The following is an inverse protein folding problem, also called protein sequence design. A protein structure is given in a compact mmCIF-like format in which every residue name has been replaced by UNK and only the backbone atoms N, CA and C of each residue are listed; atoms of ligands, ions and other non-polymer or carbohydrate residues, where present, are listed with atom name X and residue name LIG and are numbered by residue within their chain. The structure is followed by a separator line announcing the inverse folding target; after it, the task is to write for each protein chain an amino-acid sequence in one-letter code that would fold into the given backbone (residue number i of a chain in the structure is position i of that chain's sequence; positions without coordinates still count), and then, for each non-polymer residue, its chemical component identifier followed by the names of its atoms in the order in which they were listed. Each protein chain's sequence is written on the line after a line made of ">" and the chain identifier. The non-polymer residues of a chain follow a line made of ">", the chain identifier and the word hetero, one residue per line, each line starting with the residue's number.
data_IF_624248651168
#
_entry.id   IF_624248651168
#
_cell.length_a   1.000
_cell.length_b   1.000
_cell.length_c   1.000
_cell.angle_alpha   90.00
_cell.angle_beta   90.00
_cell.angle_gamma   90.00
#
_symmetry.space_group_name_H-M   'P 1'
#
loop_
_entity.id
_entity.type
_entity.pdbx_description
1 polymer ?
#
# COMPACT_ATOMS: atom_id res chain seq x y z
N UNK A 1 12.20 19.37 -19.65
CA UNK A 1 12.31 17.42 -19.16
C UNK A 1 11.44 17.24 -18.05
N UNK A 2 10.41 16.15 -18.87
CA UNK A 2 9.83 15.48 -18.24
C UNK A 2 10.21 14.88 -17.19
N UNK A 3 10.09 15.01 -15.90
CA UNK A 3 10.59 13.93 -14.76
C UNK A 3 9.24 12.65 -14.58
N UNK A 4 9.72 11.77 -14.61
CA UNK A 4 8.58 10.34 -14.62
C UNK A 4 8.18 10.67 -12.90
N UNK A 5 6.99 10.52 -12.56
CA UNK A 5 6.84 10.14 -11.17
C UNK A 5 7.14 9.16 -10.57
N UNK A 6 8.32 9.07 -9.43
CA UNK A 6 8.34 7.69 -9.19
C UNK A 6 6.67 6.62 -8.44
N UNK A 7 6.93 5.95 -8.85
CA UNK A 7 5.59 5.15 -7.93
C UNK A 7 6.15 3.88 -7.01
N UNK A 8 5.09 3.59 -6.15
CA UNK A 8 5.01 2.56 -5.50
C UNK A 8 4.31 1.53 -5.72
N UNK A 9 4.24 0.19 -5.72
CA UNK A 9 4.07 -0.88 -5.73
C UNK A 9 4.02 -1.58 -4.95
N UNK A 10 2.55 -2.80 -5.14
CA UNK A 10 2.29 -3.61 -4.18
C UNK A 10 1.08 -4.53 -4.02
N UNK A 11 1.05 -5.22 -3.32
CA UNK A 11 -0.24 -6.58 -2.82
C UNK A 11 -0.57 -6.32 -1.29
N UNK A 12 -1.70 -6.02 -0.92
CA UNK A 12 -2.46 -6.11 0.32
C UNK A 12 -2.80 -7.30 0.26
N UNK A 13 -2.91 -8.76 1.47
CA UNK A 13 -3.38 -10.05 1.61
C UNK A 13 -4.51 -9.76 2.59
N UNK A 14 -5.04 -10.89 2.41
CA UNK A 14 -6.01 -10.82 3.69
C UNK A 14 -5.33 -11.68 4.69
N UNK A 15 -4.82 -11.32 5.78
CA UNK A 15 -5.08 -11.86 6.92
C UNK A 15 -5.64 -13.07 7.56
N UNK A 16 -5.01 -14.40 6.90
CA UNK A 16 -5.67 -16.06 7.37
C UNK A 16 -5.09 -16.76 8.03
N UNK A 17 -5.57 -17.55 8.71
CA UNK A 17 -5.16 -18.96 9.33
C UNK A 17 -4.74 -19.95 7.91
N UNK A 18 -4.93 -19.67 6.77
CA UNK A 18 -4.12 -20.50 6.08
C UNK A 18 -2.75 -19.94 4.95
N UNK A 19 -2.58 -18.89 5.36
CA UNK A 19 -1.27 -17.88 4.92
C UNK A 19 -1.40 -18.34 3.01
N UNK A 20 -3.04 -17.98 2.93
CA UNK A 20 -3.05 -17.77 1.56
C UNK A 20 -2.97 -16.74 0.75
N UNK A 21 -2.71 -16.40 -0.37
CA UNK A 21 -2.00 -15.30 -1.06
C UNK A 21 -3.49 -14.70 -1.79
N UNK A 22 -4.25 -14.69 -1.00
CA UNK A 22 -5.76 -13.99 -1.37
C UNK A 22 -5.87 -12.25 -0.92
N UNK A 23 -5.75 -11.64 -2.42
CA UNK A 23 -5.72 -10.09 -2.22
C UNK A 23 -6.52 -9.60 -1.55
N UNK A 24 -6.49 -8.45 -0.83
CA UNK A 24 -7.85 -7.81 0.10
C UNK A 24 -7.88 -6.66 -1.09
N UNK A 25 -9.01 -6.67 -1.30
CA UNK A 25 -9.36 -5.61 -2.12
C UNK A 25 -10.15 -4.53 -1.46
N UNK A 26 -10.06 -2.90 -1.79
CA UNK A 26 -10.56 -2.21 -1.69
C UNK A 26 -9.94 -1.70 -0.08
N UNK A 27 -8.87 -1.94 0.11
CA UNK A 27 -8.05 -1.71 1.29
C UNK A 27 -7.87 -0.28 0.81
N UNK A 28 -7.69 1.13 1.81
CA UNK A 28 -6.76 2.27 1.29
C UNK A 28 -5.67 2.10 1.91
N UNK A 29 -4.30 2.75 0.92
CA UNK A 29 -3.34 2.82 0.99
C UNK A 29 -2.82 4.43 0.86
N UNK A 30 -1.83 4.64 1.74
CA UNK A 30 -1.76 6.40 1.86
C UNK A 30 -0.88 7.08 2.51
N UNK A 31 -0.11 7.78 1.95
CA UNK A 31 1.01 8.22 3.12
C UNK A 31 0.81 9.14 4.37
N UNK A 32 1.19 8.70 5.20
CA UNK A 32 0.47 9.43 6.75
C UNK A 32 1.06 11.11 6.55
N UNK A 33 0.34 12.03 7.09
CA UNK A 33 0.30 13.49 7.00
C UNK A 33 0.50 13.50 5.39
N UNK A 34 -0.33 12.75 4.42
CA UNK A 34 -0.53 13.39 3.16
C UNK A 34 -1.70 12.97 3.28
N UNK A 35 -2.13 14.21 1.49
CA UNK A 35 -3.71 13.15 0.85
C UNK A 35 -3.26 12.05 -0.19
N UNK A 36 -1.82 11.94 -0.26
CA UNK A 36 -1.84 11.18 -1.63
C UNK A 36 -1.78 9.35 -0.71
N UNK A 37 -3.03 8.65 -1.89
CA UNK A 37 -3.35 7.41 -1.36
C UNK A 37 -3.86 6.91 -2.31
N UNK A 38 -4.20 5.49 -2.55
CA UNK A 38 -5.21 4.71 -3.30
C UNK A 38 -5.73 3.51 -2.43
N UNK A 39 -6.39 2.91 -3.59
CA UNK A 39 -7.16 1.87 -3.24
C UNK A 39 -6.74 0.49 -4.02
N UNK A 40 -6.61 -0.35 -3.13
CA UNK A 40 -6.26 -1.64 -3.34
C UNK A 40 -7.27 -2.09 -4.77
N UNK A 41 -6.82 -2.92 -5.92
CA UNK A 41 -7.97 -3.45 -6.71
C UNK A 41 -7.97 -5.15 -6.02
N UNK A 42 -9.07 -5.63 -6.99
CA UNK A 42 -9.95 -6.58 -6.96
C UNK A 42 -8.76 -7.90 -6.56
N UNK A 43 -7.42 -7.78 -6.94
CA UNK A 43 -6.07 -8.52 -6.56
C UNK A 43 -5.14 -8.27 -5.48
N UNK A 44 -5.85 -7.39 -4.40
CA UNK A 44 -5.20 -6.69 -3.88
C UNK A 44 -3.72 -5.28 -4.15
N UNK A 45 -3.88 -5.50 -5.16
CA UNK A 45 -2.49 -4.80 -6.27
C UNK A 45 -3.17 -2.97 -5.78
N UNK A 46 -1.88 -2.45 -6.07
CA UNK A 46 -1.63 -1.04 -5.82
C UNK A 46 -0.65 -0.25 -6.81
N UNK A 47 -0.88 0.64 -7.05
CA UNK A 47 -0.25 2.17 -7.44
C UNK A 47 -0.15 2.68 -6.58
N UNK A 48 0.61 3.85 -5.90
CA UNK A 48 1.08 5.05 -5.54
C UNK A 48 2.33 5.59 -5.71
N UNK A 49 1.72 7.26 -5.75
CA UNK A 49 2.95 7.86 -6.01
C UNK A 49 3.89 8.12 -5.36
N UNK A 50 5.27 7.78 -5.35
CA UNK A 50 6.12 8.19 -4.49
C UNK A 50 7.70 9.19 -4.23
N UNK A 51 7.81 9.97 -3.68
CA UNK A 51 8.91 10.62 -3.11
C UNK A 51 9.66 10.03 -1.96
N UNK A 52 10.78 10.24 -1.56
CA UNK A 52 11.64 10.45 -0.42
C UNK A 52 11.39 10.65 0.44
N UNK A 53 10.49 11.88 0.33
CA UNK A 53 9.64 12.55 1.92
C UNK A 53 8.90 11.52 2.57
N UNK A 54 8.01 10.75 2.06
CA UNK A 54 7.42 9.85 2.20
C UNK A 54 7.36 8.64 3.11
N UNK A 55 7.51 7.89 4.33
CA UNK A 55 8.50 6.71 4.60
C UNK A 55 7.64 6.36 5.38
N UNK A 56 6.21 6.31 5.63
CA UNK A 56 4.82 5.69 6.46
C UNK A 56 3.96 5.88 5.55
N UNK A 57 3.66 4.37 5.48
CA UNK A 57 2.47 3.75 4.30
C UNK A 57 1.47 3.24 5.19
N UNK A 58 0.43 3.82 5.70
CA UNK A 58 -0.35 3.78 6.32
C UNK A 58 -1.68 2.70 5.47
N UNK A 59 -2.11 1.35 5.74
CA UNK A 59 -2.88 0.37 5.33
C UNK A 59 -4.25 0.22 6.14
N UNK A 60 -5.22 0.55 5.52
CA UNK A 60 -6.68 0.51 6.46
C UNK A 60 -7.84 0.27 5.52
N UNK A 61 -9.02 -1.14 6.36
CA UNK A 61 -9.77 -1.58 5.50
C UNK A 61 -11.04 -1.41 6.72
N UNK A 62 -11.90 -1.46 6.35
CA UNK A 62 -13.11 -1.54 7.45
C UNK A 62 -13.09 -3.19 8.04
N UNK A 63 -13.52 -3.43 9.58
CA UNK A 63 -12.96 -4.25 10.40
C UNK A 63 -12.22 -4.78 10.28
N UNK A 64 -10.24 -4.25 9.85
CA UNK A 64 -8.95 -4.67 10.27
C UNK A 64 -8.36 -3.68 10.89
N UNK A 65 -7.51 -4.23 11.76
CA UNK A 65 -6.72 -3.27 12.53
C UNK A 65 -5.88 -2.42 11.31
N UNK A 66 -5.61 -1.07 11.53
CA UNK A 66 -4.84 0.17 10.77
C UNK A 66 -3.28 -0.91 11.16
N UNK A 67 -2.85 -0.87 9.84
CA UNK A 67 -0.81 -1.35 9.97
C UNK A 67 0.02 -0.18 9.76
N UNK A 68 0.77 0.30 10.01
CA UNK A 68 1.91 1.27 8.89
C UNK A 68 3.33 0.84 8.99
N UNK A 69 3.23 0.83 7.31
CA UNK A 69 4.67 0.12 6.84
C UNK A 69 5.90 1.34 6.83
N UNK A 70 7.06 1.40 7.38
CA UNK A 70 7.93 2.12 6.88
C UNK A 70 8.74 2.03 5.64
N UNK A 71 8.86 2.69 4.99
CA UNK A 71 9.15 2.62 3.06
C UNK A 71 10.13 3.73 3.48
N UNK A 72 11.51 2.84 2.65
CA UNK A 72 12.63 3.90 3.09
C UNK A 72 13.02 3.84 1.31
N UNK A 73 12.52 2.78 0.43
CA UNK A 73 12.87 2.87 -0.91
C UNK A 73 11.57 1.98 -1.68
N UNK A 74 11.68 2.41 -2.77
CA UNK A 74 10.43 2.36 -3.60
C UNK A 74 10.70 0.53 -4.10
N UNK A 75 10.24 -0.72 -3.24
CA UNK A 75 10.75 -1.58 -3.67
C UNK A 75 8.91 -2.46 -3.37
N UNK A 76 9.11 -3.17 -4.22
CA UNK A 76 7.57 -3.78 -4.47
C UNK A 76 7.09 -4.57 -2.59
N UNK A 77 6.01 -3.90 -2.49
CA UNK A 77 5.29 -4.06 -0.84
C UNK A 77 4.81 -5.67 -0.87
N UNK A 78 4.62 -6.66 -0.26
CA UNK A 78 3.38 -7.17 0.02
C UNK A 78 3.47 -7.18 1.74
N UNK A 79 1.91 -7.57 2.18
CA UNK A 79 1.86 -7.09 3.37
C UNK A 79 0.22 -7.92 3.91
N UNK A 80 -0.48 -8.34 4.70
CA UNK A 80 -1.18 -9.05 5.36
C UNK A 80 -1.50 -8.25 6.82
#
# INVERSE_FOLDING_TARGET
>A
MLASQETLTGMIMEANDKNERIGLAGANVYWLDTTIGTVTGVDGNFTIDYSREYTKLVISYVGFKTDTLTINEPKMVHHW
#
